data_IF_391735556606
#
_entry.id   IF_391735556606
#
_cell.length_a   1.000
_cell.length_b   1.000
_cell.length_c   1.000
_cell.angle_alpha   90.00
_cell.angle_beta   90.00
_cell.angle_gamma   90.00
#
_symmetry.space_group_name_H-M   'P 1'
#
loop_
_entity.id
_entity.type
_entity.pdbx_description
1 polymer ?
#
# COMPACT_ATOMS: atom_id res chain seq x y z
N UNK A 1 -1.10 -28.63 -31.11
CA UNK A 1 0.00 -27.64 -30.32
C UNK A 1 0.18 -28.43 -28.90
N UNK A 2 1.31 -28.24 -28.57
CA UNK A 2 1.27 -28.73 -26.92
C UNK A 2 0.58 -28.00 -26.30
N UNK A 3 -0.04 -28.70 -24.74
CA UNK A 3 -0.42 -27.84 -24.27
C UNK A 3 0.31 -26.81 -23.36
N UNK A 4 0.56 -25.44 -22.99
CA UNK A 4 1.47 -24.85 -22.63
C UNK A 4 1.65 -25.30 -21.29
N UNK A 5 2.96 -26.21 -20.62
CA UNK A 5 3.30 -26.29 -19.52
C UNK A 5 3.15 -25.52 -18.71
N UNK A 6 2.13 -25.27 -17.68
CA UNK A 6 2.45 -23.86 -16.26
C UNK A 6 3.81 -23.78 -15.64
N UNK A 7 4.38 -22.77 -15.50
CA UNK A 7 5.25 -22.85 -15.22
C UNK A 7 5.43 -23.33 -13.77
N UNK A 8 6.41 -23.72 -13.33
CA UNK A 8 6.49 -24.25 -11.68
C UNK A 8 6.62 -23.36 -10.67
N UNK A 9 6.81 -21.80 -10.89
CA UNK A 9 7.04 -21.19 -10.07
C UNK A 9 5.31 -20.65 -9.79
N UNK A 10 4.43 -20.59 -10.73
CA UNK A 10 3.25 -20.29 -10.77
C UNK A 10 2.41 -21.44 -10.12
N UNK A 11 2.78 -22.47 -10.36
CA UNK A 11 2.15 -24.14 -10.00
C UNK A 11 2.27 -23.78 -8.09
N UNK A 12 3.73 -23.46 -7.50
CA UNK A 12 3.92 -22.79 -6.22
C UNK A 12 3.01 -21.85 -5.36
N UNK A 13 2.74 -20.67 -6.53
CA UNK A 13 2.25 -19.53 -5.93
C UNK A 13 0.58 -19.74 -5.94
N UNK A 14 0.39 -20.57 -6.77
CA UNK A 14 -1.41 -20.69 -6.53
C UNK A 14 -1.60 -21.90 -6.05
N UNK A 15 -0.46 -22.88 -5.95
CA UNK A 15 -0.86 -23.96 -4.78
C UNK A 15 -1.52 -24.78 -5.49
N UNK A 16 -1.75 -25.10 -6.95
CA UNK A 16 -2.17 -26.09 -7.93
C UNK A 16 -2.05 -27.46 -7.51
N UNK A 17 -0.58 -27.85 -6.93
CA UNK A 17 -0.41 -29.08 -6.87
C UNK A 17 -0.83 -29.75 -5.56
N UNK A 18 -1.60 -29.29 -5.07
CA UNK A 18 -1.91 -29.91 -3.06
C UNK A 18 -3.58 -30.50 -3.80
N UNK A 19 -3.36 -31.77 -4.19
CA UNK A 19 -4.04 -32.67 -4.18
C UNK A 19 -4.08 -33.30 -3.30
N UNK A 20 -5.37 -34.15 -2.71
CA UNK A 20 -5.47 -34.65 -1.55
C UNK A 20 -4.09 -36.18 -1.30
N UNK A 21 -3.48 -35.62 -0.50
CA UNK A 21 -2.48 -36.66 -0.07
C UNK A 21 -2.84 -37.46 0.99
N UNK A 22 -3.52 -38.63 0.38
CA UNK A 22 -3.55 -40.34 0.89
C UNK A 22 -2.15 -40.00 2.00
N UNK A 23 -2.03 -40.09 3.22
CA UNK A 23 -1.30 -39.95 3.75
C UNK A 23 -0.74 -39.32 4.96
N UNK A 24 0.76 -39.44 5.86
CA UNK A 24 0.52 -38.49 7.21
C UNK A 24 0.78 -36.56 6.62
N UNK A 25 0.47 -36.21 7.50
CA UNK A 25 0.59 -34.74 6.79
C UNK A 25 2.22 -34.44 6.79
N UNK A 26 2.36 -34.18 5.31
CA UNK A 26 3.88 -33.62 5.17
C UNK A 26 4.58 -32.79 6.43
N UNK A 27 5.53 -33.07 7.30
CA UNK A 27 6.32 -32.40 8.24
C UNK A 27 6.80 -30.83 7.85
N UNK A 28 6.90 -31.03 6.70
CA UNK A 28 7.47 -29.09 6.19
C UNK A 28 6.34 -29.75 4.53
N UNK A 29 5.36 -27.92 4.47
CA UNK A 29 4.85 -27.92 3.28
C UNK A 29 5.47 -26.40 2.85
N UNK A 30 4.72 -25.83 1.68
CA UNK A 30 5.31 -24.22 1.45
C UNK A 30 4.65 -23.10 2.07
N UNK A 31 3.48 -23.65 2.29
CA UNK A 31 2.52 -22.36 3.40
C UNK A 31 3.37 -22.28 5.04
N UNK A 32 3.93 -23.37 5.35
CA UNK A 32 4.51 -23.60 6.55
C UNK A 32 5.91 -22.40 6.24
N UNK A 33 6.46 -23.21 5.20
CA UNK A 33 7.37 -22.28 5.07
C UNK A 33 7.45 -20.70 5.15
N UNK A 34 6.04 -20.47 4.05
CA UNK A 34 5.83 -19.21 3.78
C UNK A 34 5.57 -18.43 5.02
N UNK A 35 4.68 -19.13 5.87
CA UNK A 35 4.33 -18.35 6.90
C UNK A 35 5.25 -18.03 8.12
N UNK A 36 6.53 -19.17 8.28
CA UNK A 36 7.78 -18.49 8.82
C UNK A 36 8.20 -17.64 8.04
N UNK A 37 8.42 -17.59 7.08
CA UNK A 37 9.65 -16.83 6.70
C UNK A 37 8.43 -15.33 6.73
N UNK A 38 7.47 -15.20 6.76
CA UNK A 38 6.12 -13.88 6.79
C UNK A 38 6.55 -13.09 8.33
N UNK A 39 6.31 -14.14 9.01
CA UNK A 39 6.59 -14.07 10.54
C UNK A 39 7.92 -13.39 11.01
N UNK A 40 9.32 -13.62 10.66
CA UNK A 40 10.38 -13.59 11.00
C UNK A 40 10.44 -12.07 10.44
N UNK A 41 10.32 -11.98 9.08
CA UNK A 41 9.98 -10.48 8.92
C UNK A 41 9.09 -9.56 9.03
N UNK A 42 8.47 -10.01 9.72
CA UNK A 42 7.33 -8.97 10.17
C UNK A 42 8.09 -8.53 11.94
N UNK A 43 8.41 -10.07 12.16
CA UNK A 43 9.80 -9.62 13.80
C UNK A 43 10.44 -8.61 13.39
N UNK A 44 11.30 -8.96 12.63
CA UNK A 44 12.67 -8.32 12.35
C UNK A 44 13.05 -7.52 11.26
N UNK A 45 12.43 -7.84 10.19
CA UNK A 45 12.59 -7.21 9.00
C UNK A 45 12.69 -7.91 7.93
N UNK A 46 13.14 -8.05 6.62
CA UNK A 46 13.73 -8.77 5.41
C UNK A 46 15.35 -9.17 6.01
N UNK A 47 16.34 -8.61 7.00
CA UNK A 47 17.40 -9.06 6.93
C UNK A 47 17.41 -9.99 8.13
N UNK A 48 15.98 -10.23 8.71
CA UNK A 48 15.61 -11.68 9.70
C UNK A 48 14.59 -12.73 8.60
N UNK A 49 14.44 -12.67 7.68
CA UNK A 49 13.71 -13.66 6.78
C UNK A 49 14.82 -14.20 5.88
N UNK A 50 16.24 -14.55 6.50
CA UNK A 50 17.17 -15.33 5.59
C UNK A 50 16.48 -16.72 5.42
N UNK A 51 17.61 -17.60 4.61
CA UNK A 51 16.69 -18.70 4.20
C UNK A 51 17.55 -20.10 5.44
N UNK A 52 18.50 -19.66 6.13
CA UNK A 52 19.05 -20.24 7.18
C UNK A 52 18.38 -19.79 8.57
N UNK A 53 17.84 -18.82 8.71
CA UNK A 53 16.92 -18.24 10.12
C UNK A 53 15.67 -19.22 9.99
N UNK A 54 15.11 -19.18 8.45
CA UNK A 54 13.79 -19.70 7.90
C UNK A 54 13.86 -21.66 8.37
N UNK A 55 15.08 -22.05 7.95
CA UNK A 55 15.17 -23.73 8.09
C UNK A 55 15.72 -23.60 9.30
N UNK A 56 16.20 -22.85 10.07
CA UNK A 56 16.43 -23.03 11.59
C UNK A 56 14.62 -23.13 12.20
N UNK A 57 14.07 -22.28 12.23
CA UNK A 57 13.17 -22.03 12.88
C UNK A 57 12.12 -23.41 12.56
N UNK A 58 12.21 -23.77 11.21
CA UNK A 58 11.68 -24.87 10.85
C UNK A 58 12.00 -26.26 11.67
N UNK A 59 13.72 -26.63 11.91
CA UNK A 59 14.04 -27.08 12.35
C UNK A 59 14.97 -28.25 11.07
N UNK A 60 14.60 -27.83 10.13
CA UNK A 60 15.22 -28.30 8.77
C UNK A 60 16.26 -27.86 8.08
N UNK A 61 17.09 -27.94 7.65
CA UNK A 61 18.21 -27.76 6.53
C UNK A 61 17.93 -26.61 5.43
N UNK A 62 18.71 -25.94 4.95
CA UNK A 62 18.71 -24.88 4.05
C UNK A 62 18.13 -25.44 2.51
N UNK A 63 18.76 -26.55 2.31
CA UNK A 63 18.63 -27.67 0.71
C UNK A 63 16.75 -27.98 1.15
N UNK A 64 16.59 -28.75 2.16
CA UNK A 64 15.26 -29.07 2.12
C UNK A 64 14.67 -27.42 1.76
N UNK A 65 14.52 -26.65 2.21
CA UNK A 65 13.50 -25.24 1.85
C UNK A 65 13.63 -25.19 0.43
N UNK A 66 14.68 -24.94 -0.37
CA UNK A 66 14.67 -25.40 -2.18
C UNK A 66 13.70 -26.07 -2.75
N UNK A 67 13.20 -27.27 -2.15
CA UNK A 67 12.38 -28.21 -2.72
C UNK A 67 11.28 -28.08 -2.71
N UNK A 68 10.45 -27.02 -1.41
CA UNK A 68 9.42 -26.16 -1.62
C UNK A 68 9.44 -24.80 -2.05
N UNK A 69 10.22 -24.10 -2.11
CA UNK A 69 10.28 -22.79 -2.65
C UNK A 69 10.93 -22.57 -4.13
N UNK A 70 11.42 -23.52 -4.70
CA UNK A 70 12.20 -23.49 -5.92
C UNK A 70 13.42 -22.40 -5.59
N UNK A 71 13.38 -21.25 -5.82
CA UNK A 71 14.90 -20.00 -5.83
C UNK A 71 14.29 -19.40 -4.45
N UNK A 72 15.27 -17.95 -3.97
CA UNK A 72 15.51 -17.34 -2.92
C UNK A 72 14.22 -16.07 -3.64
N UNK A 73 14.03 -16.49 -5.37
CA UNK A 73 13.69 -15.12 -6.09
C UNK A 73 11.60 -14.95 -5.66
N UNK A 74 11.88 -16.59 -5.81
CA UNK A 74 10.19 -17.30 -5.70
C UNK A 74 9.41 -17.31 -4.23
N UNK A 75 10.49 -17.76 -3.44
CA UNK A 75 10.27 -17.27 -1.71
C UNK A 75 9.99 -15.90 -1.76
N UNK A 76 10.70 -14.80 -2.32
CA UNK A 76 10.61 -13.39 -1.92
C UNK A 76 8.85 -13.10 -2.50
N UNK A 77 8.72 -13.67 -4.08
CA UNK A 77 7.43 -13.57 -4.42
C UNK A 77 6.42 -14.36 -3.73
N UNK A 78 6.40 -15.26 -2.71
CA UNK A 78 5.75 -16.28 -1.82
C UNK A 78 5.14 -15.34 -0.85
N UNK A 79 6.22 -14.92 -0.40
CA UNK A 79 5.94 -14.05 0.58
C UNK A 79 5.50 -12.82 0.90
N UNK A 80 5.60 -11.84 -0.71
CA UNK A 80 4.87 -10.88 -0.72
C UNK A 80 3.69 -11.15 -1.19
N UNK A 81 2.73 -12.46 -1.92
CA UNK A 81 1.74 -12.40 -1.94
C UNK A 81 0.66 -12.83 -0.56
N UNK A 82 1.57 -13.53 0.25
CA UNK A 82 0.82 -13.58 1.31
C UNK A 82 0.93 -12.57 2.04
N UNK A 83 1.79 -12.20 2.33
CA UNK A 83 1.85 -10.76 3.03
C UNK A 83 1.14 -9.85 2.60
N UNK A 84 0.25 -9.82 1.56
CA UNK A 84 -0.77 -8.64 0.98
C UNK A 84 -1.78 -9.22 1.46
N UNK A 85 -2.52 -10.62 1.44
CA UNK A 85 -3.81 -11.06 2.49
C UNK A 85 -4.86 -10.35 1.08
N UNK A 86 -6.01 -10.90 1.50
CA UNK A 86 -7.10 -10.48 0.64
C UNK A 86 -7.41 -9.17 0.25
N UNK A 87 -7.74 -8.80 -0.71
CA UNK A 87 -7.85 -7.64 -1.57
C UNK A 87 -9.33 -7.14 -0.40
N UNK A 88 -9.63 -5.67 -0.21
CA UNK A 88 -10.47 -5.07 -0.21
C UNK A 88 -11.96 -5.30 -0.58
N UNK A 89 -12.84 -5.13 -0.32
CA UNK A 89 -14.29 -5.68 -1.02
C UNK A 89 -14.40 -4.17 -0.75
N UNK A 90 -14.03 -3.69 -1.60
CA UNK A 90 -14.62 -1.99 -2.33
C UNK A 90 -16.14 -2.00 -2.85
N UNK A 91 -16.61 -2.74 -2.53
CA UNK A 91 -18.49 -2.82 -3.49
C UNK A 91 -19.10 -1.80 -3.00
N UNK A 92 -19.21 -0.57 -3.71
CA UNK A 92 -19.70 0.93 -3.45
C UNK A 92 -21.24 0.55 -2.71
N UNK A 93 -21.11 -0.02 -1.76
CA UNK A 93 -22.57 -0.24 -0.73
C UNK A 93 -22.14 1.04 0.46
N UNK A 94 -22.09 1.57 0.22
CA UNK A 94 -21.74 2.62 1.54
C UNK A 94 -22.68 2.55 2.08
N UNK A 95 -22.93 1.38 3.61
CA UNK A 95 -23.85 1.96 4.52
C UNK A 95 -24.01 3.51 4.65
N UNK A 96 -25.09 3.37 4.25
CA UNK A 96 -26.20 5.26 4.79
C UNK A 96 -26.35 4.77 5.88
N UNK A 97 -25.17 4.71 7.30
CA UNK A 97 -25.95 5.07 8.22
C UNK A 97 -27.11 5.63 8.96
N UNK A 98 -28.18 5.26 9.16
CA UNK A 98 -29.15 6.10 9.22
C UNK A 98 -28.98 7.00 10.68
N UNK A 99 -28.48 7.99 10.37
CA UNK A 99 -28.26 8.95 11.48
C UNK A 99 -29.95 9.40 11.90
N UNK A 100 -30.07 8.35 13.51
CA UNK A 100 -31.17 8.37 14.29
C UNK A 100 -31.06 9.48 14.94
N UNK A 101 -31.69 10.76 15.24
CA UNK A 101 -31.47 11.58 15.97
C UNK A 101 -32.79 12.79 15.65
N UNK A 102 -33.77 12.91 15.95
CA UNK A 102 -34.75 13.78 16.00
C UNK A 102 -35.41 14.97 15.22
N UNK A 103 -36.54 14.33 14.77
CA UNK A 103 -37.65 15.43 14.43
C UNK A 103 -38.12 16.33 15.00
N UNK A 104 -37.45 17.85 14.99
CA UNK A 104 -38.71 18.60 14.95
C UNK A 104 -38.94 19.69 14.34
N UNK A 105 -39.99 20.01 13.50
CA UNK A 105 -40.32 20.60 12.56
C UNK A 105 -40.02 22.15 12.44
N UNK A 106 -39.86 22.41 11.53
CA UNK A 106 -39.89 23.41 10.49
C UNK A 106 -39.99 23.41 8.88
N UNK A 107 -40.57 24.10 8.17
CA UNK A 107 -41.64 24.17 6.83
C UNK A 107 -40.34 24.27 5.78
N UNK A 108 -40.72 23.31 4.65
CA UNK A 108 -39.99 23.46 3.29
C UNK A 108 -39.88 25.02 2.56
N UNK A 109 -38.79 25.06 2.37
CA UNK A 109 -38.26 26.06 1.10
C UNK A 109 -37.35 25.24 0.06
N UNK A 110 -38.05 24.81 -0.81
CA UNK A 110 -37.41 23.83 -1.80
C UNK A 110 -36.02 24.66 -2.17
N UNK A 111 -34.85 24.89 -1.91
CA UNK A 111 -34.04 25.15 -2.78
C UNK A 111 -33.01 23.85 -3.58
N UNK A 112 -33.15 23.89 -4.60
CA UNK A 112 -32.24 22.78 -5.76
C UNK A 112 -30.85 22.82 -5.40
N UNK A 113 -30.48 22.51 -4.57
CA UNK A 113 -28.80 21.87 -4.57
C UNK A 113 -28.65 20.40 -4.92
N UNK A 114 -28.87 20.37 -5.54
CA UNK A 114 -28.19 19.08 -6.56
C UNK A 114 -26.89 19.01 -6.37
N UNK A 115 -26.85 18.77 -4.82
CA UNK A 115 -25.68 17.73 -4.35
C UNK A 115 -24.92 16.61 -5.33
N UNK A 116 -23.94 17.09 -6.33
CA UNK A 116 -22.98 16.12 -6.64
C UNK A 116 -22.76 15.27 -6.17
N UNK A 117 -23.35 14.15 -5.93
CA UNK A 117 -22.63 12.91 -5.42
C UNK A 117 -21.89 12.42 -6.25
N UNK A 118 -20.50 12.74 -5.53
CA UNK A 118 -19.22 12.11 -6.01
C UNK A 118 -19.13 11.12 -6.82
N UNK A 119 -18.53 10.78 -7.89
CA UNK A 119 -19.16 9.62 -8.79
C UNK A 119 -18.62 8.15 -8.42
N UNK A 120 -19.65 7.20 -7.89
CA UNK A 120 -18.75 5.90 -7.30
C UNK A 120 -17.65 5.03 -7.00
N UNK A 121 -16.70 5.63 -8.60
CA UNK A 121 -15.00 5.00 -8.32
C UNK A 121 -14.72 6.30 -7.72
N UNK A 122 -15.06 7.11 -7.04
CA UNK A 122 -14.17 8.04 -6.20
C UNK A 122 -13.75 7.47 -4.94
N UNK A 123 -15.11 7.35 -4.13
CA UNK A 123 -14.86 6.75 -2.67
C UNK A 123 -14.17 4.98 -2.71
N UNK A 124 -14.20 3.95 -3.56
CA UNK A 124 -14.09 3.04 -4.23
C UNK A 124 -12.95 2.65 -4.28
N UNK A 125 -11.97 3.81 -5.03
CA UNK A 125 -10.53 3.53 -5.09
C UNK A 125 -9.58 4.20 -4.13
N UNK A 126 -10.20 5.12 -3.50
CA UNK A 126 -10.12 5.82 -2.46
C UNK A 126 -9.76 4.91 -1.36
N UNK A 127 -11.09 4.49 -0.68
CA UNK A 127 -10.87 3.04 0.28
C UNK A 127 -9.47 1.56 -0.24
N UNK A 128 -9.65 1.68 -1.94
CA UNK A 128 -8.64 0.40 -2.20
C UNK A 128 -6.92 1.27 -1.71
N UNK A 129 -6.85 2.05 -1.91
CA UNK A 129 -5.92 2.87 -1.81
C UNK A 129 -5.66 3.35 -0.09
N UNK A 130 -6.14 3.48 0.69
CA UNK A 130 -6.22 3.11 2.20
C UNK A 130 -6.08 1.92 2.46
N UNK A 131 -6.61 1.00 2.25
CA UNK A 131 -6.75 -0.46 2.89
C UNK A 131 -5.19 -0.93 2.29
N UNK A 132 -4.33 -0.61 1.35
CA UNK A 132 -3.20 -0.60 1.04
C UNK A 132 -2.33 0.01 1.60
N UNK A 133 -2.33 1.05 1.78
CA UNK A 133 -1.81 1.97 2.96
C UNK A 133 -1.41 1.22 4.25
N UNK A 134 -2.59 0.63 4.62
CA UNK A 134 -2.75 -0.10 5.93
C UNK A 134 -1.95 -1.44 6.38
N UNK A 135 -1.99 -2.31 4.99
CA UNK A 135 -0.72 -3.45 4.26
C UNK A 135 0.45 -2.61 4.71
N UNK A 136 1.05 -1.92 4.43
CA UNK A 136 2.30 -1.51 4.24
C UNK A 136 2.37 -1.11 5.90
N UNK A 137 1.50 -0.08 6.67
CA UNK A 137 1.40 -0.10 7.84
C UNK A 137 1.94 -1.42 8.70
N UNK A 138 1.22 -2.21 8.57
CA UNK A 138 1.20 -3.30 9.45
C UNK A 138 2.29 -4.63 8.98
N UNK A 139 2.66 -4.37 7.49
CA UNK A 139 4.16 -4.61 7.04
C UNK A 139 5.09 -3.85 6.18
N UNK A 140 5.88 -3.36 7.33
CA UNK A 140 6.74 -2.09 6.67
C UNK A 140 7.65 -2.98 5.09
N UNK A 141 8.19 -3.96 5.74
CA UNK A 141 9.20 -4.70 5.06
C UNK A 141 8.86 -4.68 3.49
N UNK A 142 7.35 -5.14 3.32
CA UNK A 142 6.57 -5.34 2.15
C UNK A 142 7.33 -4.23 1.26
N UNK A 143 6.47 -2.91 1.98
CA UNK A 143 6.91 -1.80 0.93
C UNK A 143 8.82 -1.32 0.09
N UNK A 144 9.58 -2.14 1.19
CA UNK A 144 10.86 -2.29 0.65
C UNK A 144 11.17 -3.26 -0.79
N UNK A 145 10.30 -4.27 -0.87
CA UNK A 145 10.45 -5.24 -2.14
C UNK A 145 10.59 -4.66 -3.45
N UNK A 146 11.31 -4.79 -3.94
CA UNK A 146 11.77 -4.06 -5.66
C UNK A 146 10.35 -4.74 -6.79
N UNK A 147 9.78 -3.80 -7.05
CA UNK A 147 9.03 -4.68 -7.84
C UNK A 147 9.30 -5.09 -9.43
N UNK A 148 9.48 -6.73 -9.16
CA UNK A 148 10.33 -7.32 -10.58
C UNK A 148 9.60 -7.64 -11.36
N UNK A 149 7.61 -7.09 -11.72
CA UNK A 149 6.98 -7.84 -12.78
C UNK A 149 5.88 -7.58 -12.28
N UNK A 150 4.75 -7.95 -13.08
CA UNK A 150 3.30 -7.55 -13.13
C UNK A 150 2.85 -8.80 -11.73
N UNK A 151 1.54 -7.86 -11.38
CA UNK A 151 1.38 -8.88 -10.17
C UNK A 151 1.15 -10.68 -11.11
N UNK A 152 1.36 -11.63 -9.73
CA UNK A 152 1.49 -12.98 -10.47
C UNK A 152 0.59 -13.84 -9.72
N UNK A 153 0.76 -13.62 -8.23
CA UNK A 153 0.18 -14.52 -7.06
C UNK A 153 -1.23 -14.36 -7.06
N UNK A 154 -1.94 -15.00 -6.11
CA UNK A 154 -3.97 -14.95 -6.03
C UNK A 154 -4.18 -13.83 -5.20
N UNK A 155 -3.30 -13.11 -4.48
CA UNK A 155 -3.93 -12.01 -3.21
C UNK A 155 -3.73 -10.78 -4.09
N UNK A 156 -2.42 -10.83 -4.65
CA UNK A 156 -1.51 -9.52 -5.98
C UNK A 156 -2.90 -9.31 -6.95
N UNK A 157 -3.47 -10.21 -7.72
CA UNK A 157 -4.14 -10.88 -8.93
C UNK A 157 -6.02 -10.13 -8.06
N UNK A 158 -6.35 -10.58 -7.44
CA UNK A 158 -7.42 -10.16 -6.35
C UNK A 158 -7.00 -8.25 -6.06
N UNK A 159 -6.22 -8.18 -5.14
CA UNK A 159 -5.95 -6.77 -5.21
C UNK A 159 -6.09 -5.80 -6.05
N UNK A 160 -5.40 -6.07 -7.80
CA UNK A 160 -5.51 -6.01 -9.27
C UNK A 160 -7.09 -6.35 -9.30
N UNK A 161 -7.74 -6.92 -9.26
CA UNK A 161 -9.15 -7.08 -9.65
C UNK A 161 -9.86 -5.60 -8.69
N UNK A 162 -9.81 -6.04 -7.22
CA UNK A 162 -10.21 -4.78 -6.93
C UNK A 162 -10.09 -3.15 -7.08
N UNK A 163 -8.94 -2.16 -7.68
CA UNK A 163 -8.71 -2.05 -8.07
C UNK A 163 -9.31 -1.62 -9.53
N UNK A 164 -9.54 -2.39 -10.33
CA UNK A 164 -9.51 -2.19 -11.40
C UNK A 164 -11.56 -2.50 -11.28
N UNK A 165 -12.52 -2.98 -10.90
CA UNK A 165 -13.73 -2.98 -9.82
C UNK A 165 -13.72 -1.53 -9.42
N UNK A 166 -13.37 -1.24 -8.65
CA UNK A 166 -13.24 0.39 -8.47
C UNK A 166 -13.41 1.43 -9.77
N UNK A 167 -12.84 1.02 -10.51
CA UNK A 167 -13.21 1.61 -12.22
C UNK A 167 -14.20 1.21 -12.90
N UNK A 168 -15.14 0.13 -12.69
CA UNK A 168 -15.33 -0.23 -13.74
C UNK A 168 -16.73 0.50 -14.63
N UNK A 169 -17.29 1.32 -13.75
CA UNK A 169 -18.52 2.49 -14.29
C UNK A 169 -17.54 3.86 -15.23
N UNK A 170 -16.32 4.21 -15.00
CA UNK A 170 -15.71 4.93 -15.18
C UNK A 170 -15.85 5.37 -16.99
N UNK A 171 -15.80 4.21 -18.00
CA UNK A 171 -15.79 4.77 -19.42
C UNK A 171 -14.32 4.06 -19.65
N UNK A 172 -13.15 4.50 -18.66
CA UNK A 172 -11.74 3.97 -19.44
C UNK A 172 -11.55 2.81 -20.02
N UNK A 173 -10.87 3.31 -20.76
CA UNK A 173 -10.20 1.77 -21.38
C UNK A 173 -9.31 1.23 -20.83
N UNK A 174 -8.96 -0.22 -20.47
CA UNK A 174 -8.09 -1.18 -19.81
C UNK A 174 -6.75 -0.40 -19.77
N UNK A 175 -6.32 -0.15 -20.57
CA UNK A 175 -4.54 0.79 -20.26
C UNK A 175 -4.59 1.95 -19.36
N UNK A 176 -6.17 2.47 -19.69
CA UNK A 176 -5.97 3.86 -18.60
C UNK A 176 -6.18 3.33 -17.32
N UNK A 177 -7.32 2.22 -16.68
CA UNK A 177 -7.62 1.71 -15.87
C UNK A 177 -6.18 1.17 -15.15
N UNK A 178 -5.39 0.53 -15.81
CA UNK A 178 -4.01 -0.23 -14.99
C UNK A 178 -2.94 1.15 -14.97
N UNK A 179 -3.05 2.19 -15.94
CA UNK A 179 -2.74 3.18 -15.36
C UNK A 179 -3.03 3.84 -13.96
N UNK A 180 -3.98 3.83 -14.00
CA UNK A 180 -4.59 4.59 -12.96
C UNK A 180 -4.18 4.05 -11.90
N UNK A 181 -4.60 2.92 -11.26
CA UNK A 181 -4.10 2.00 -10.66
C UNK A 181 -2.38 1.96 -10.27
N UNK A 182 -2.32 1.62 -11.09
CA UNK A 182 -0.07 2.00 -11.13
C UNK A 182 -0.18 3.72 -10.46
N UNK A 183 -0.68 4.29 -10.67
CA UNK A 183 -0.39 5.75 -10.24
C UNK A 183 -0.59 5.69 -8.84
N UNK A 184 -1.65 4.93 -8.07
CA UNK A 184 -2.40 5.38 -6.92
C UNK A 184 -1.61 4.11 -6.02
N UNK A 185 -1.37 3.21 -6.78
CA UNK A 185 -0.65 2.17 -6.08
C UNK A 185 0.70 2.67 -5.81
N UNK A 186 1.25 3.29 -6.21
CA UNK A 186 2.53 3.74 -6.27
C UNK A 186 2.39 5.06 -5.69
N UNK A 187 1.68 6.23 -5.62
CA UNK A 187 1.46 7.57 -4.58
C UNK A 187 1.56 6.19 -3.43
N UNK A 188 0.89 5.50 -2.90
CA UNK A 188 0.54 4.87 -1.65
C UNK A 188 1.65 4.28 -0.90
N UNK A 189 2.29 3.49 -1.75
CA UNK A 189 3.91 3.02 -1.66
C UNK A 189 5.09 3.63 -1.07
N UNK A 190 5.22 5.13 -2.09
CA UNK A 190 5.98 6.20 -1.92
C UNK A 190 5.85 7.22 -0.73
N UNK A 191 4.35 7.54 -0.52
CA UNK A 191 3.89 8.13 0.94
C UNK A 191 4.35 7.55 1.75
N UNK A 192 4.22 6.60 2.06
CA UNK A 192 4.73 5.25 2.77
C UNK A 192 6.17 5.20 3.89
N UNK A 193 6.66 5.09 2.34
CA UNK A 193 8.09 4.87 2.29
C UNK A 193 9.03 6.08 2.92
N UNK A 194 8.51 6.84 2.27
CA UNK A 194 9.09 8.74 2.66
C UNK A 194 8.52 9.17 4.38
N UNK A 195 7.66 8.68 4.51
CA UNK A 195 7.29 8.73 5.50
C UNK A 195 8.17 8.25 6.91
N UNK A 196 7.77 6.85 6.35
CA UNK A 196 8.93 5.74 7.70
C UNK A 196 10.59 6.13 7.56
N UNK A 197 10.59 6.36 6.72
CA UNK A 197 12.39 7.28 6.49
C UNK A 197 12.64 8.56 7.00
N UNK A 198 11.56 9.38 6.99
CA UNK A 198 11.45 10.38 7.57
C UNK A 198 11.84 9.97 9.14
N UNK A 199 10.49 9.32 9.54
CA UNK A 199 10.67 9.09 11.38
C UNK A 199 11.89 8.03 11.37
N UNK A 200 12.09 7.16 10.44
CA UNK A 200 13.64 6.50 11.10
C UNK A 200 14.95 7.37 11.46
N UNK A 201 15.01 8.45 10.29
CA UNK A 201 16.17 9.50 10.43
C UNK A 201 16.00 10.11 11.45
N UNK A 202 14.90 10.36 11.72
CA UNK A 202 14.22 11.60 13.33
C UNK A 202 14.73 10.38 14.62
N UNK A 203 13.83 9.14 14.86
CA UNK A 203 14.00 8.31 15.59
C UNK A 203 16.06 8.25 15.94
N UNK A 204 17.06 7.96 15.05
CA UNK A 204 17.94 7.73 15.12
C UNK A 204 19.07 9.03 15.69
N UNK A 205 18.39 9.62 15.09
CA UNK A 205 18.70 11.21 15.82
C UNK A 205 18.35 12.03 16.89
N UNK A 206 17.51 10.89 17.64
CA UNK A 206 16.87 11.49 19.19
C UNK A 206 16.32 12.51 18.99
N UNK A 207 15.76 13.67 17.55
CA UNK A 207 15.17 14.56 17.83
C UNK A 207 13.39 14.27 17.39
N UNK A 208 12.61 15.50 17.90
CA UNK A 208 11.10 15.44 17.96
C UNK A 208 10.92 15.52 16.02
N UNK A 209 10.03 16.08 15.27
CA UNK A 209 9.56 16.49 14.14
C UNK A 209 10.19 18.17 14.57
N UNK A 210 9.16 19.05 15.49
CA UNK A 210 9.35 19.95 15.57
C UNK A 210 10.62 20.84 15.88
N UNK A 211 11.43 19.96 16.16
CA UNK A 211 13.07 20.13 16.82
C UNK A 211 13.50 20.30 15.48
N UNK A 212 13.11 18.68 14.52
CA UNK A 212 13.98 18.64 13.34
C UNK A 212 13.88 19.87 12.08
N UNK A 213 12.58 20.10 12.02
CA UNK A 213 11.84 21.24 11.34
C UNK A 213 12.14 22.86 11.53
N UNK A 214 12.73 23.02 12.91
CA UNK A 214 12.61 24.08 13.43
C UNK A 214 14.53 24.28 12.68
N UNK A 215 15.19 23.33 12.86
CA UNK A 215 16.73 23.16 12.81
C UNK A 215 16.78 23.01 11.11
N UNK A 216 16.18 22.60 10.48
CA UNK A 216 16.27 23.15 8.93
C UNK A 216 16.30 23.90 8.65
N UNK A 217 14.88 24.66 9.02
CA UNK A 217 14.55 26.14 8.62
C UNK A 217 15.94 27.08 9.22
N UNK A 218 16.46 27.03 10.18
CA UNK A 218 17.73 27.91 10.66
C UNK A 218 18.85 27.87 9.80
N UNK A 219 18.62 26.50 9.53
CA UNK A 219 20.18 26.29 8.84
C UNK A 219 19.82 26.44 7.46
N UNK A 220 18.97 26.30 6.49
CA UNK A 220 18.54 26.72 5.35
C UNK A 220 18.48 28.51 4.97
N UNK A 221 17.94 28.67 5.81
CA UNK A 221 18.18 30.28 6.05
C UNK A 221 19.40 30.99 6.17
N UNK A 222 20.66 30.39 6.72
CA UNK A 222 21.71 31.05 6.90
C UNK A 222 22.62 30.20 5.60
N UNK A 223 21.95 29.91 4.65
CA UNK A 223 22.65 29.46 3.28
C UNK A 223 22.33 29.64 2.15
N UNK A 224 20.82 30.29 2.18
CA UNK A 224 19.83 30.21 0.73
C UNK A 224 20.14 31.87 0.76
N UNK A 225 20.64 31.67 -0.70
CA UNK A 225 20.23 33.23 -1.40
C UNK A 225 19.45 33.62 -2.21
N UNK A 226 18.49 34.34 -1.66
CA UNK A 226 17.26 35.06 -2.12
C UNK A 226 16.92 34.98 -3.61
N UNK A 227 18.50 35.58 -4.33
CA UNK A 227 18.77 36.38 -5.50
C UNK A 227 18.75 34.73 -5.99
N UNK A 228 19.18 33.53 -5.53
CA UNK A 228 19.34 32.31 -6.80
C UNK A 228 18.17 31.31 -6.14
N UNK A 229 17.48 31.82 -5.14
CA UNK A 229 16.19 30.70 -4.84
C UNK A 229 15.04 31.16 -3.95
N UNK A 230 14.52 32.26 -4.69
CA UNK A 230 13.50 33.53 -4.45
C UNK A 230 12.70 32.22 -3.88
N UNK A 231 11.41 31.54 -4.38
CA UNK A 231 11.13 30.71 -3.93
C UNK A 231 11.08 29.92 -2.74
N UNK A 232 12.41 29.16 -2.32
CA UNK A 232 12.55 28.60 -1.61
C UNK A 232 12.93 29.36 -0.05
N UNK A 233 13.38 30.71 -0.45
CA UNK A 233 13.63 31.93 0.93
C UNK A 233 11.71 32.09 0.84
N UNK A 234 11.25 32.41 0.10
CA UNK A 234 9.41 32.85 0.48
C UNK A 234 8.93 31.59 1.54
N UNK A 235 9.53 30.48 1.04
CA UNK A 235 8.83 29.02 1.59
C UNK A 235 8.98 28.69 2.83
N UNK A 236 10.77 29.15 3.51
CA UNK A 236 11.13 29.29 4.56
C UNK A 236 10.33 30.45 5.54
N UNK A 237 10.41 31.75 4.89
CA UNK A 237 9.48 32.61 5.62
C UNK A 237 8.21 32.44 5.87
N UNK A 238 7.71 31.50 5.44
CA UNK A 238 5.84 31.62 5.01
C UNK A 238 5.75 31.06 6.82
N UNK A 239 5.87 30.63 7.37
CA UNK A 239 5.70 30.11 9.01
C UNK A 239 5.20 28.34 8.94
N UNK A 240 5.20 28.29 7.52
CA UNK A 240 4.88 26.73 7.55
C UNK A 240 5.22 25.63 8.21
N UNK A 241 6.67 25.90 8.20
CA UNK A 241 7.13 24.83 9.56
C UNK A 241 7.23 24.84 10.80
N UNK A 242 6.74 25.99 11.33
CA UNK A 242 5.98 26.48 12.18
C UNK A 242 5.18 25.92 12.79
N UNK A 243 3.87 25.70 11.87
CA UNK A 243 2.59 25.67 12.22
C UNK A 243 2.55 24.03 12.16
N UNK A 244 3.35 23.21 11.64
CA UNK A 244 3.40 21.91 11.68
C UNK A 244 2.38 20.81 13.31
N UNK A 245 1.36 20.00 13.13
CA UNK A 245 0.95 19.25 13.98
C UNK A 245 1.71 18.43 14.16
N UNK A 246 0.87 17.76 15.44
CA UNK A 246 1.86 16.84 15.83
C UNK A 246 1.85 14.95 14.77
N UNK A 247 2.83 14.41 14.92
CA UNK A 247 3.37 13.75 13.64
C UNK A 247 2.24 12.70 13.16
N UNK A 248 1.30 11.90 14.15
CA UNK A 248 0.53 11.37 13.24
C UNK A 248 -0.15 12.09 13.03
N UNK A 249 -0.70 13.21 13.00
CA UNK A 249 -2.31 13.38 12.24
C UNK A 249 -1.47 14.19 11.09
N UNK A 250 -0.02 14.59 11.16
CA UNK A 250 0.62 15.58 9.81
C UNK A 250 0.53 14.80 8.70
N UNK A 251 1.27 13.48 8.96
CA UNK A 251 1.31 12.29 8.06
C UNK A 251 -0.08 11.45 7.40
N UNK A 252 -1.24 11.47 7.90
CA UNK A 252 -2.31 11.28 7.43
C UNK A 252 -3.25 11.92 7.05
N UNK A 253 -2.62 13.29 7.31
CA UNK A 253 -3.52 14.58 6.24
C UNK A 253 -2.78 14.94 5.25
N UNK A 254 -1.62 14.84 5.13
CA UNK A 254 -0.46 14.97 3.63
C UNK A 254 -0.60 13.58 2.69
N UNK A 255 -0.98 12.70 2.86
CA UNK A 255 -1.14 11.12 2.85
C UNK A 255 -2.74 11.65 1.79
N UNK A 256 -3.66 11.81 3.23
CA UNK A 256 -5.27 12.22 2.32
C UNK A 256 -4.42 13.45 0.93
N UNK A 257 -3.95 14.81 1.43
CA UNK A 257 -4.33 15.44 0.75
C UNK A 257 -3.13 15.26 -0.56
N UNK A 258 -2.45 14.38 -0.68
CA UNK A 258 -1.67 13.74 -2.10
C UNK A 258 -2.77 13.00 -2.87
N UNK A 259 -3.27 12.19 -2.01
CA UNK A 259 -4.25 11.29 -2.85
C UNK A 259 -5.55 11.78 -3.24
N UNK A 260 -6.10 12.70 -3.03
CA UNK A 260 -7.10 13.55 -3.33
C UNK A 260 -6.75 14.24 -4.41
N UNK A 261 -5.48 14.90 -4.91
CA UNK A 261 -4.84 15.03 -6.27
C UNK A 261 -4.87 14.24 -7.29
N UNK A 262 -4.37 12.76 -6.74
CA UNK A 262 -4.07 12.19 -7.75
C UNK A 262 -5.35 11.90 -8.03
N UNK A 263 -6.70 11.34 -7.29
CA UNK A 263 -8.27 11.34 -7.62
C UNK A 263 -8.63 12.58 -8.37
N UNK A 264 -8.51 13.78 -8.03
CA UNK A 264 -8.65 14.71 -9.10
C UNK A 264 -8.23 14.71 -10.57
N UNK A 265 -6.72 14.73 -10.54
CA UNK A 265 -6.41 13.95 -11.68
C UNK A 265 -7.00 12.36 -12.40
N UNK A 266 -7.66 11.78 -11.88
CA UNK A 266 -8.28 10.36 -12.56
C UNK A 266 -9.84 11.20 -12.68
N UNK A 267 -10.25 12.19 -12.24
CA UNK A 267 -11.52 12.45 -12.56
C UNK A 267 -11.92 13.53 -13.64
N UNK A 268 -10.44 14.22 -14.42
CA UNK A 268 -9.84 14.84 -15.45
C UNK A 268 -9.67 13.92 -15.96
N UNK A 269 -9.66 12.94 -16.27
CA UNK A 269 -9.05 11.98 -17.25
C UNK A 269 -11.05 10.82 -17.80
N UNK A 270 -11.31 10.44 -16.64
CA UNK A 270 -12.83 10.00 -16.59
C UNK A 270 -13.63 10.77 -17.33
N UNK A 271 -13.44 12.20 -17.61
CA UNK A 271 -14.31 13.71 -17.82
C UNK A 271 -13.86 13.91 -19.66
N UNK A 272 -12.70 12.80 -20.14
CA UNK A 272 -12.33 13.02 -21.38
C UNK A 272 -12.69 11.92 -22.51
#
# INVERSE_FOLDING_TARGET
MPEPTMPDDLVRLWRLRNGPRLGRPAELDIDRVVDTAVRLADEGGLVAATLPKIAAALSVTPMSLYRHIGSKEELIGLMADAAMGPAPDCSSEATAEPNAHHATGGTATRGDATESASPAWRPALREWAVAQSEVFRRRPWLAQLPVTGPPRGPNAIAWMDAGLRALRETGLDWAAKIGVITVVGGYVRQAFTLDRQLAESRGAANVDERQALRRYVRELTAVVDAGRFPDVTALLGSGLFESVPDAPESADQDFAFGLDLVLDGVAAAVER
#
